data_IF_596199497925
#
_entry.id   IF_596199497925
#
_cell.length_a   1.000
_cell.length_b   1.000
_cell.length_c   1.000
_cell.angle_alpha   90.00
_cell.angle_beta   90.00
_cell.angle_gamma   90.00
#
_symmetry.space_group_name_H-M   'P 1'
#
loop_
_entity.id
_entity.type
_entity.pdbx_description
1 polymer ?
#
# COMPACT_ATOMS: atom_id res chain seq x y z
N UNK A 1 -23.08 -27.84 -26.59
CA UNK A 1 -21.68 -26.63 -26.68
C UNK A 1 -22.58 -25.59 -26.47
N UNK A 2 -23.00 -25.35 -24.89
CA UNK A 2 -23.78 -24.24 -24.40
C UNK A 2 -22.69 -22.85 -24.50
N UNK A 3 -22.59 -22.25 -25.23
CA UNK A 3 -21.75 -20.86 -25.28
C UNK A 3 -22.28 -19.93 -24.16
N UNK A 4 -21.73 -20.05 -23.41
CA UNK A 4 -21.54 -18.75 -22.14
C UNK A 4 -21.51 -17.66 -22.52
N UNK A 5 -22.75 -16.37 -22.85
CA UNK A 5 -22.94 -15.28 -23.61
C UNK A 5 -22.93 -14.78 -22.45
N UNK A 6 -21.26 -14.23 -21.89
CA UNK A 6 -20.54 -13.24 -21.39
C UNK A 6 -20.97 -12.29 -21.09
N UNK A 7 -21.39 -11.57 -19.91
CA UNK A 7 -21.81 -10.36 -19.89
C UNK A 7 -21.51 -9.03 -21.51
N UNK A 8 -21.82 -8.48 -22.00
CA UNK A 8 -20.93 -7.37 -23.32
C UNK A 8 -19.75 -6.63 -22.52
N UNK A 9 -19.02 -7.02 -23.06
CA UNK A 9 -17.49 -6.41 -22.77
C UNK A 9 -18.06 -5.15 -22.63
N UNK A 10 -17.63 -4.08 -21.24
CA UNK A 10 -17.68 -2.92 -21.13
C UNK A 10 -16.87 -2.45 -22.64
N UNK A 11 -17.41 -0.67 -22.84
CA UNK A 11 -16.79 0.04 -23.96
C UNK A 11 -15.35 0.01 -23.17
N UNK A 12 -14.84 0.77 -22.19
CA UNK A 12 -13.68 0.89 -22.01
C UNK A 12 -12.50 0.17 -21.92
N UNK A 13 -12.82 -1.32 -21.73
CA UNK A 13 -12.41 -2.89 -21.32
C UNK A 13 -11.64 -2.73 -23.47
N UNK A 14 -13.15 -2.98 -23.88
CA UNK A 14 -12.69 -3.22 -25.71
C UNK A 14 -11.92 -2.21 -26.59
N UNK A 15 -12.01 -0.75 -25.95
CA UNK A 15 -11.37 0.61 -26.46
C UNK A 15 -9.97 0.22 -26.02
N UNK A 16 -9.50 -0.08 -24.84
CA UNK A 16 -8.36 -0.44 -24.49
C UNK A 16 -7.62 -1.40 -25.33
N UNK A 17 -8.05 -2.70 -25.22
CA UNK A 17 -7.89 -3.35 -26.44
C UNK A 17 -7.63 -3.52 -27.36
N UNK A 18 -8.69 -2.56 -28.09
CA UNK A 18 -8.48 -2.21 -29.89
C UNK A 18 -7.12 -0.84 -29.90
N UNK A 19 -6.80 -0.18 -28.56
CA UNK A 19 -5.94 0.58 -28.91
C UNK A 19 -4.70 -0.21 -28.88
N UNK A 20 -4.75 -1.53 -27.87
CA UNK A 20 -3.10 -1.93 -28.32
C UNK A 20 -3.10 -2.87 -29.08
N UNK A 21 -3.60 -3.67 -29.70
CA UNK A 21 -3.88 -4.51 -30.85
C UNK A 21 -3.72 -3.84 -31.97
N UNK A 22 -4.49 -2.95 -32.24
CA UNK A 22 -4.34 -2.14 -33.54
C UNK A 22 -3.34 -1.18 -33.81
N UNK A 23 -2.74 -0.68 -32.67
CA UNK A 23 -1.87 0.69 -32.62
C UNK A 23 -3.00 1.91 -31.95
N UNK A 24 -2.35 2.93 -31.28
CA UNK A 24 -2.95 3.50 -30.61
C UNK A 24 -3.24 5.36 -31.84
N UNK A 25 -2.48 5.31 -32.71
CA UNK A 25 -2.60 6.28 -33.36
C UNK A 25 -3.17 5.86 -35.03
N UNK A 26 -3.40 4.67 -35.14
CA UNK A 26 -3.93 3.80 -36.50
C UNK A 26 -5.28 4.13 -35.87
N UNK A 27 -5.92 3.84 -34.78
CA UNK A 27 -7.61 3.39 -33.91
C UNK A 27 -7.60 5.01 -34.11
N UNK A 28 -9.05 5.16 -34.57
CA UNK A 28 -9.96 6.66 -34.18
C UNK A 28 -10.99 6.30 -33.46
N UNK A 29 -11.61 7.44 -32.89
CA UNK A 29 -12.48 7.44 -32.20
C UNK A 29 -14.00 7.10 -32.92
N UNK A 30 -14.45 7.30 -34.48
CA UNK A 30 -15.06 6.22 -34.92
C UNK A 30 -15.40 4.57 -34.92
N UNK A 31 -14.18 4.44 -35.06
CA UNK A 31 -13.88 3.15 -34.92
C UNK A 31 -14.41 2.02 -33.54
N UNK A 32 -13.55 3.19 -32.58
CA UNK A 32 -13.91 2.30 -31.16
C UNK A 32 -15.46 2.99 -30.94
N UNK A 33 -16.58 3.56 -31.37
CA UNK A 33 -17.63 4.24 -31.21
C UNK A 33 -18.34 2.59 -32.21
N UNK A 34 -17.95 2.59 -33.41
CA UNK A 34 -18.48 1.58 -33.87
C UNK A 34 -18.46 0.26 -33.55
N UNK A 35 -17.19 -0.20 -32.73
CA UNK A 35 -17.05 -1.67 -32.41
C UNK A 35 -17.78 -1.66 -30.74
N UNK A 36 -18.19 -0.70 -30.19
CA UNK A 36 -18.79 -0.21 -28.84
C UNK A 36 -20.44 -0.01 -29.13
N UNK A 37 -20.73 -0.20 -30.35
CA UNK A 37 -22.23 -0.32 -30.84
C UNK A 37 -22.71 1.39 -30.62
N UNK A 38 -22.05 1.98 -30.42
CA UNK A 38 -22.54 3.15 -29.93
C UNK A 38 -22.38 4.37 -31.33
N UNK A 39 -23.31 5.52 -31.42
CA UNK A 39 -22.75 6.41 -32.20
C UNK A 39 -21.21 7.84 -31.98
N UNK A 40 -20.61 7.61 -32.76
CA UNK A 40 -19.54 8.93 -32.28
C UNK A 40 -20.29 10.13 -31.33
N UNK A 41 -21.02 10.51 -31.53
CA UNK A 41 -21.37 11.86 -30.69
C UNK A 41 -21.53 11.04 -29.17
N UNK A 42 -22.16 9.63 -29.22
CA UNK A 42 -22.71 9.10 -27.31
C UNK A 42 -21.37 8.88 -27.11
N UNK A 43 -20.28 8.23 -27.64
CA UNK A 43 -19.11 7.77 -27.28
C UNK A 43 -18.02 9.46 -27.07
N UNK A 44 -18.07 10.73 -27.69
CA UNK A 44 -17.57 11.67 -27.09
C UNK A 44 -18.17 12.03 -26.02
N UNK A 45 -19.81 12.28 -25.83
CA UNK A 45 -20.33 12.70 -24.50
C UNK A 45 -19.94 12.13 -23.08
N UNK A 46 -20.06 10.95 -23.85
CA UNK A 46 -19.67 10.18 -22.45
C UNK A 46 -18.04 9.96 -21.73
N UNK A 47 -17.40 9.88 -23.10
CA UNK A 47 -15.80 9.48 -22.67
C UNK A 47 -15.15 10.65 -23.40
N UNK A 48 -15.03 11.80 -24.10
CA UNK A 48 -13.98 12.28 -24.54
C UNK A 48 -13.67 11.98 -25.66
N UNK A 49 -12.10 12.32 -25.68
CA UNK A 49 -11.09 12.25 -26.63
C UNK A 49 -10.81 10.34 -26.53
N UNK A 50 -9.68 9.84 -27.04
CA UNK A 50 -9.29 8.49 -26.71
C UNK A 50 -8.52 8.12 -25.52
N UNK A 51 -7.99 9.17 -25.44
CA UNK A 51 -6.72 9.53 -23.94
C UNK A 51 -7.87 9.14 -22.95
N UNK A 52 -8.87 9.92 -22.96
CA UNK A 52 -9.95 9.90 -21.82
C UNK A 52 -10.48 8.53 -21.88
N UNK A 53 -11.01 8.09 -22.79
CA UNK A 53 -11.58 6.45 -23.03
C UNK A 53 -10.76 5.56 -22.16
N UNK A 54 -9.25 5.96 -22.29
CA UNK A 54 -8.72 4.45 -21.71
C UNK A 54 -7.95 4.91 -19.96
N UNK A 55 -9.07 6.17 -19.76
CA UNK A 55 -8.55 6.61 -17.95
C UNK A 55 -10.21 6.54 -17.45
N UNK A 56 -11.13 6.18 -18.57
CA UNK A 56 -12.75 6.78 -17.67
C UNK A 56 -13.20 5.47 -16.50
N UNK A 57 -12.82 4.65 -16.41
CA UNK A 57 -13.23 4.02 -15.39
C UNK A 57 -12.55 4.65 -13.76
N UNK A 58 -11.58 5.50 -14.04
CA UNK A 58 -11.17 6.17 -12.73
C UNK A 58 -11.60 7.18 -11.91
N UNK A 59 -12.66 7.45 -13.01
CA UNK A 59 -13.43 9.00 -12.43
C UNK A 59 -14.78 7.78 -11.61
N UNK A 60 -15.27 6.91 -11.52
CA UNK A 60 -15.71 6.60 -10.52
C UNK A 60 -15.36 6.12 -9.40
N UNK A 61 -13.86 5.34 -9.72
CA UNK A 61 -12.98 4.62 -8.51
C UNK A 61 -12.40 6.33 -7.85
N UNK A 62 -12.75 7.12 -8.49
CA UNK A 62 -12.03 8.65 -7.70
C UNK A 62 -13.46 9.17 -6.31
N UNK A 63 -14.69 8.75 -7.13
CA UNK A 63 -15.75 8.93 -6.40
C UNK A 63 -16.03 7.97 -5.22
N UNK A 64 -15.88 6.69 -5.50
CA UNK A 64 -15.60 5.59 -4.73
C UNK A 64 -14.27 6.07 -3.06
N UNK A 65 -13.67 6.42 -3.75
CA UNK A 65 -12.55 7.03 -2.71
C UNK A 65 -12.73 8.19 -1.89
N UNK A 66 -13.35 9.48 -2.50
CA UNK A 66 -14.23 10.53 -2.16
C UNK A 66 -15.28 10.02 -1.06
N UNK A 67 -15.89 9.26 -1.61
CA UNK A 67 -16.64 8.53 -0.69
C UNK A 67 -16.55 7.90 0.96
N UNK A 68 -15.16 7.46 0.28
CA UNK A 68 -14.60 6.34 1.73
C UNK A 68 -14.26 7.61 2.52
N UNK A 69 -13.59 8.29 2.03
CA UNK A 69 -12.28 9.21 3.07
C UNK A 69 -13.42 10.54 3.29
N UNK A 70 -15.21 10.44 2.87
CA UNK A 70 -15.47 11.91 3.47
C UNK A 70 -16.21 11.27 4.90
N UNK A 71 -15.94 9.82 5.08
CA UNK A 71 -16.76 9.09 6.54
C UNK A 71 -16.04 10.11 8.16
N UNK A 72 -16.96 10.60 8.56
CA UNK A 72 -17.07 11.05 10.07
C UNK A 72 -15.50 10.56 10.55
N UNK A 73 -14.63 11.18 10.85
CA UNK A 73 -13.90 10.75 12.10
C UNK A 73 -12.98 9.38 11.70
N UNK A 74 -13.04 9.18 10.27
CA UNK A 74 -11.96 8.25 9.78
C UNK A 74 -10.80 8.65 10.24
N UNK A 75 -9.88 7.88 11.03
CA UNK A 75 -8.40 8.18 11.50
C UNK A 75 -7.44 8.46 10.14
N UNK A 76 -7.15 9.22 10.08
CA UNK A 76 -5.90 9.27 8.87
C UNK A 76 -4.85 7.75 8.52
N UNK A 77 -4.37 7.32 9.29
CA UNK A 77 -3.76 6.04 8.58
C UNK A 77 -5.00 4.58 8.48
N UNK A 78 -6.25 5.10 8.93
CA UNK A 78 -6.93 4.12 8.44
C UNK A 78 -7.67 4.34 6.84
N UNK A 79 -7.50 5.96 6.68
CA UNK A 79 -8.02 6.31 5.26
C UNK A 79 -7.43 6.25 4.77
N UNK A 80 -6.20 6.51 4.76
CA UNK A 80 -4.80 5.87 4.06
C UNK A 80 -4.86 4.69 3.37
N UNK A 81 -4.82 4.26 4.41
CA UNK A 81 -5.28 2.50 3.84
C UNK A 81 -6.41 1.76 3.10
N UNK A 82 -7.03 2.50 3.63
CA UNK A 82 -8.38 1.53 2.81
C UNK A 82 -8.82 2.26 1.20
N UNK A 83 -8.28 3.27 1.69
CA UNK A 83 -8.13 4.58 0.25
C UNK A 83 -6.93 3.79 -1.00
N UNK A 84 -5.73 3.38 -0.06
CA UNK A 84 -4.75 3.00 -1.46
C UNK A 84 -4.87 1.52 -1.62
N UNK A 85 -5.89 0.47 -0.35
CA UNK A 85 -6.54 -0.77 -1.02
C UNK A 85 -7.48 -0.64 -1.99
N UNK A 86 -8.13 0.24 -1.63
CA UNK A 86 -9.63 0.34 -2.73
C UNK A 86 -9.01 0.78 -4.24
N UNK A 87 -8.04 1.70 -4.39
CA UNK A 87 -7.30 1.57 -5.73
C UNK A 87 -6.57 0.64 -6.18
N UNK A 88 -5.98 0.06 -5.20
CA UNK A 88 -5.12 -0.81 -5.69
C UNK A 88 -5.65 -2.44 -6.30
N UNK A 89 -7.00 -2.64 -5.18
CA UNK A 89 -7.91 -3.82 -5.69
C UNK A 89 -8.71 -3.85 -7.00
N UNK A 90 -9.23 -2.03 -6.98
CA UNK A 90 -9.65 -1.81 -8.22
C UNK A 90 -8.68 -2.70 -9.95
N UNK A 91 -7.98 -2.50 -9.51
CA UNK A 91 -6.73 -3.08 -10.58
C UNK A 91 -6.49 -4.45 -10.25
N UNK A 92 -6.72 -4.64 -9.77
CA UNK A 92 -6.59 -6.56 -9.42
C UNK A 92 -7.71 -7.03 -10.09
N UNK A 93 -9.34 -6.62 -9.74
CA UNK A 93 -10.83 -7.32 -10.07
C UNK A 93 -10.49 -6.51 -11.60
N UNK A 94 -9.71 -5.63 -12.42
CA UNK A 94 -10.01 -5.80 -13.52
C UNK A 94 -8.34 -5.83 -14.45
N UNK A 95 -7.72 -7.19 -14.11
CA UNK A 95 -6.20 -7.48 -14.53
C UNK A 95 -6.12 -7.12 -16.26
N UNK A 96 -7.12 -7.92 -16.47
CA UNK A 96 -6.77 -7.99 -18.11
C UNK A 96 -6.26 -6.66 -18.68
N UNK A 97 -7.72 -5.24 -18.33
CA UNK A 97 -7.73 -3.63 -18.63
C UNK A 97 -6.53 -3.24 -18.17
N UNK A 98 -5.89 -3.27 -17.16
CA UNK A 98 -4.72 -2.78 -15.93
C UNK A 98 -3.72 -3.08 -16.76
N UNK A 99 -3.65 -4.58 -17.42
CA UNK A 99 -1.79 -5.18 -17.88
C UNK A 99 -1.84 -4.16 -19.78
N UNK A 100 -2.98 -4.13 -20.89
CA UNK A 100 -3.64 -3.64 -21.18
C UNK A 100 -3.57 -1.77 -21.59
N UNK A 101 -3.62 -1.75 -20.70
CA UNK A 101 -3.44 -0.12 -20.53
C UNK A 101 -1.63 0.46 -19.79
N UNK A 102 -1.38 -0.87 -19.30
CA UNK A 102 -0.35 -0.73 -18.83
C UNK A 102 1.07 -0.81 -20.25
N UNK A 103 0.86 -1.59 -21.04
CA UNK A 103 1.30 -1.62 -22.12
C UNK A 103 1.13 -0.43 -23.04
N UNK A 104 0.24 0.42 -23.07
CA UNK A 104 -0.13 1.21 -23.86
C UNK A 104 0.96 2.47 -23.56
N UNK A 105 0.53 2.39 -21.76
CA UNK A 105 0.72 3.56 -21.75
C UNK A 105 2.80 3.51 -21.70
N UNK A 106 3.34 2.36 -21.83
CA UNK A 106 4.84 1.81 -22.01
C UNK A 106 5.30 2.74 -24.06
N UNK A 107 4.12 2.94 -24.22
CA UNK A 107 4.17 3.20 -25.84
C UNK A 107 3.85 4.85 -26.32
N UNK A 108 3.09 5.51 -25.81
CA UNK A 108 2.48 6.46 -26.11
C UNK A 108 2.67 7.32 -25.17
N UNK A 109 3.51 8.73 -25.40
CA UNK A 109 3.79 10.04 -24.25
C UNK A 109 2.69 10.72 -24.07
N UNK A 110 1.22 10.76 -24.69
CA UNK A 110 0.27 11.64 -24.36
C UNK A 110 -0.43 10.90 -23.48
N UNK A 111 -0.60 9.50 -23.31
CA UNK A 111 -0.98 8.64 -22.59
C UNK A 111 -0.31 8.95 -20.93
N UNK A 112 1.18 8.95 -20.94
CA UNK A 112 1.96 9.06 -19.94
C UNK A 112 1.88 10.51 -19.18
N UNK A 113 1.30 11.64 -20.09
CA UNK A 113 1.03 12.69 -19.40
C UNK A 113 -0.23 12.77 -18.82
N UNK A 114 -1.44 11.57 -19.45
CA UNK A 114 -2.44 11.87 -19.17
C UNK A 114 -2.67 10.90 -17.69
N UNK A 115 -1.40 9.65 -17.39
CA UNK A 115 -1.26 9.07 -16.14
C UNK A 115 -0.44 9.72 -15.14
N UNK A 116 -0.36 11.24 -15.50
CA UNK A 116 0.67 12.29 -13.96
C UNK A 116 -0.98 12.51 -13.88
N UNK A 117 -1.53 13.39 -14.99
CA UNK A 117 -2.65 14.18 -14.50
C UNK A 117 -3.66 13.67 -13.73
N UNK A 118 -3.94 12.08 -13.71
CA UNK A 118 -4.88 10.85 -13.30
C UNK A 118 -3.83 10.99 -11.88
N UNK A 119 -2.51 10.86 -11.53
CA UNK A 119 -2.02 10.27 -10.61
C UNK A 119 -1.99 11.57 -9.26
N UNK A 120 -1.91 13.02 -9.99
CA UNK A 120 -2.35 14.05 -9.34
C UNK A 120 -3.98 14.52 -8.94
N UNK A 121 -4.85 13.65 -9.54
CA UNK A 121 -6.17 13.86 -8.91
C UNK A 121 -6.15 13.15 -7.31
N UNK A 122 -5.91 11.96 -7.71
CA UNK A 122 -5.77 10.42 -6.63
C UNK A 122 -5.12 11.33 -5.30
N UNK A 123 -3.57 12.51 -5.57
CA UNK A 123 -3.40 12.83 -4.44
C UNK A 123 -4.15 13.76 -3.77
N UNK A 124 -4.72 14.64 -4.72
CA UNK A 124 -5.14 15.69 -4.37
C UNK A 124 -6.99 15.46 -3.24
N UNK A 125 -7.38 14.27 -3.59
CA UNK A 125 -8.27 13.36 -2.76
C UNK A 125 -7.83 12.54 -1.50
N UNK A 126 -6.58 12.46 -1.33
CA UNK A 126 -6.01 12.03 -0.46
C UNK A 126 -5.75 13.42 0.79
N UNK A 127 -4.91 14.39 -0.06
CA UNK A 127 -4.66 16.01 0.63
C UNK A 127 -5.93 16.38 1.30
N UNK A 128 -7.05 16.12 0.66
CA UNK A 128 -8.06 17.00 1.15
C UNK A 128 -8.53 15.77 2.34
N UNK A 129 -9.03 15.11 2.38
CA UNK A 129 -8.65 14.05 3.89
C UNK A 129 -7.88 14.74 4.56
N UNK A 130 -6.58 14.07 4.38
CA UNK A 130 -5.59 14.65 5.45
C UNK A 130 -5.60 16.15 5.80
N UNK A 131 -5.95 17.22 5.23
CA UNK A 131 -6.25 18.72 5.85
C UNK A 131 -7.50 18.50 6.54
N UNK A 132 -8.10 17.69 6.71
CA UNK A 132 -9.66 17.76 7.75
C UNK A 132 -9.32 16.40 8.94
N UNK A 133 -8.75 15.84 8.57
CA UNK A 133 -8.51 14.47 9.28
C UNK A 133 -6.77 14.97 10.22
N UNK A 134 -6.17 15.46 10.12
CA UNK A 134 -5.08 15.89 10.89
C UNK A 134 -5.17 16.36 12.05
N UNK A 135 -4.38 16.55 13.00
CA UNK A 135 -4.50 17.49 14.45
C UNK A 135 -3.91 18.70 13.98
N UNK A 136 -4.32 19.51 14.80
CA UNK A 136 -3.70 21.28 14.38
C UNK A 136 -2.44 21.06 14.57
N UNK A 137 -1.28 21.43 13.76
CA UNK A 137 0.30 21.67 14.02
C UNK A 137 0.13 22.50 12.97
N UNK A 138 1.82 23.35 12.85
CA UNK A 138 1.95 24.54 11.95
C UNK A 138 2.70 23.75 10.98
N UNK A 139 2.89 21.91 10.55
CA UNK A 139 3.36 21.82 9.94
C UNK A 139 2.29 21.12 9.23
N UNK A 140 0.91 20.79 9.70
CA UNK A 140 0.02 20.05 9.15
C UNK A 140 -0.38 20.25 7.40
N UNK A 141 -0.41 21.70 7.14
CA UNK A 141 -0.54 22.08 5.63
C UNK A 141 0.90 20.93 4.22
N UNK A 142 1.98 20.88 5.21
CA UNK A 142 3.09 20.22 4.60
C UNK A 142 2.65 18.73 4.61
N UNK A 143 2.66 18.62 5.90
CA UNK A 143 2.64 17.09 6.39
C UNK A 143 1.20 16.34 5.45
N UNK A 144 0.26 17.10 5.40
CA UNK A 144 -1.07 16.52 4.48
C UNK A 144 -0.95 16.20 2.57
N UNK A 145 0.24 17.19 2.58
CA UNK A 145 0.73 17.14 1.14
C UNK A 145 1.09 16.26 0.33
N UNK A 146 2.44 16.20 1.43
CA UNK A 146 3.89 15.52 1.65
C UNK A 146 3.42 14.13 1.57
N UNK A 147 2.41 13.62 2.88
CA UNK A 147 2.11 11.58 3.23
C UNK A 147 1.00 11.63 2.25
N UNK A 148 0.21 12.61 1.41
CA UNK A 148 -0.96 12.69 0.52
C UNK A 148 0.38 11.66 -0.91
N UNK A 149 1.02 12.76 -1.46
CA UNK A 149 1.94 12.19 -2.73
C UNK A 149 2.52 10.70 -2.11
N UNK A 150 3.25 10.91 -1.19
CA UNK A 150 3.79 9.53 -0.70
C UNK A 150 2.93 8.29 -0.69
N UNK A 151 2.01 8.56 -0.19
CA UNK A 151 0.88 7.51 -0.37
C UNK A 151 0.70 6.91 -1.47
N UNK A 152 0.64 7.95 -2.52
CA UNK A 152 0.24 7.79 -4.42
C UNK A 152 1.01 7.35 -5.18
N UNK A 153 2.43 7.62 -4.48
CA UNK A 153 3.78 7.38 -4.73
C UNK A 153 3.95 5.49 -4.35
N UNK A 154 3.74 5.54 -3.53
CA UNK A 154 3.76 4.19 -2.65
C UNK A 154 2.67 2.91 -3.38
N UNK A 155 1.74 3.57 -3.64
CA UNK A 155 0.37 2.53 -4.40
C UNK A 155 1.52 2.26 -6.17
N UNK A 156 1.58 3.50 -6.52
CA UNK A 156 2.36 3.36 -7.71
C UNK A 156 3.23 2.10 -8.09
N UNK A 157 4.03 2.53 -7.69
CA UNK A 157 5.44 1.31 -7.47
C UNK A 157 4.79 -0.04 -6.95
N UNK A 158 3.70 -0.30 -5.92
CA UNK A 158 3.44 -1.44 -6.09
C UNK A 158 2.35 -1.96 -7.22
N UNK A 159 1.70 -1.34 -7.60
CA UNK A 159 1.28 -1.16 -8.79
C UNK A 159 2.32 -2.19 -9.81
N UNK A 160 3.19 -1.04 -9.93
CA UNK A 160 4.04 -1.17 -11.01
C UNK A 160 5.06 -2.79 -11.15
N UNK A 161 5.17 -3.36 -9.78
CA UNK A 161 5.61 -4.52 -9.72
C UNK A 161 4.42 -5.38 -9.82
N UNK A 162 3.28 -5.28 -9.23
CA UNK A 162 2.23 -6.43 -9.57
C UNK A 162 2.39 -6.55 -11.52
N UNK A 163 2.16 -5.25 -12.29
CA UNK A 163 1.93 -5.30 -13.83
C UNK A 163 3.44 -6.26 -14.20
N UNK A 164 4.29 -6.21 -13.60
CA UNK A 164 5.78 -6.86 -14.16
C UNK A 164 5.25 -8.36 -14.13
N UNK A 165 4.59 -9.31 -13.76
CA UNK A 165 4.23 -10.52 -13.46
C UNK A 165 2.81 -10.27 -12.66
N UNK A 166 1.47 -10.35 -13.30
CA UNK A 166 0.51 -10.43 -13.12
C UNK A 166 -0.21 -11.76 -12.46
N UNK A 167 -0.35 -11.94 -11.43
CA UNK A 167 -0.97 -13.08 -10.78
C UNK A 167 -2.05 -12.66 -9.61
N UNK A 168 -2.97 -13.70 -9.57
CA UNK A 168 -4.24 -13.38 -8.37
C UNK A 168 -3.10 -13.34 -6.98
N UNK A 169 -2.30 -14.31 -6.97
CA UNK A 169 -1.64 -14.88 -5.75
C UNK A 169 -0.83 -13.53 -5.48
N UNK A 170 0.09 -13.37 -6.30
CA UNK A 170 0.91 -12.51 -6.06
C UNK A 170 0.37 -10.71 -5.93
N UNK A 171 -0.67 -10.51 -6.47
CA UNK A 171 -1.74 -9.19 -6.20
C UNK A 171 -2.15 -9.17 -4.68
N UNK A 172 -2.20 -10.11 -4.10
CA UNK A 172 -3.05 -10.90 -2.67
C UNK A 172 -2.01 -10.21 -1.92
N UNK A 173 -0.84 -10.93 -1.81
CA UNK A 173 0.26 -10.51 -1.02
C UNK A 173 0.76 -9.24 -1.09
N UNK A 174 1.15 -8.50 -2.32
CA UNK A 174 0.96 -7.03 -2.58
C UNK A 174 -0.21 -6.64 -1.78
N UNK A 175 -1.13 -6.44 -2.10
CA UNK A 175 -2.05 -5.90 -1.62
C UNK A 175 -1.97 -5.97 0.19
N UNK A 176 -1.39 -7.08 0.92
CA UNK A 176 -1.66 -7.13 2.34
C UNK A 176 0.01 -6.46 2.30
N UNK A 177 0.42 -6.54 1.84
CA UNK A 177 2.25 -5.80 1.88
C UNK A 177 2.12 -4.11 1.87
N UNK A 178 0.88 -3.25 0.97
CA UNK A 178 0.71 -2.12 0.91
C UNK A 178 0.24 -1.11 2.05
N UNK A 179 -0.53 -2.23 2.98
CA UNK A 179 -1.19 -1.63 3.94
C UNK A 179 -0.47 -1.56 5.15
N UNK A 180 0.80 -2.31 5.16
CA UNK A 180 2.05 -2.26 6.31
C UNK A 180 2.52 -1.55 5.65
N UNK A 181 3.30 -0.74 4.57
CA UNK A 181 4.03 0.24 3.64
C UNK A 181 3.19 1.75 4.22
N UNK A 182 1.67 1.64 4.08
CA UNK A 182 0.98 2.59 4.22
C UNK A 182 0.88 2.98 5.86
N UNK A 183 1.35 1.99 6.44
CA UNK A 183 1.16 1.95 8.13
C UNK A 183 2.58 2.53 8.46
N UNK A 184 3.87 2.05 8.02
CA UNK A 184 5.07 2.43 8.04
C UNK A 184 4.99 4.11 7.55
N UNK A 185 4.64 4.73 6.54
CA UNK A 185 4.70 5.78 5.83
C UNK A 185 3.97 6.74 7.00
N UNK A 186 2.79 6.21 7.64
CA UNK A 186 2.18 7.36 8.49
C UNK A 186 2.95 7.63 9.78
N UNK A 187 3.97 6.47 10.69
CA UNK A 187 5.28 6.63 11.33
C UNK A 187 6.08 7.49 11.06
N UNK A 188 6.44 7.72 9.70
CA UNK A 188 7.23 8.50 9.60
C UNK A 188 7.33 10.06 9.31
N UNK A 189 5.91 9.86 9.18
CA UNK A 189 5.15 11.35 8.96
C UNK A 189 4.53 11.68 10.65
N UNK A 190 5.23 10.94 11.77
CA UNK A 190 4.31 11.49 12.84
C UNK A 190 2.76 11.18 13.34
N UNK A 191 1.80 10.41 11.93
CA UNK A 191 0.96 10.66 11.89
C UNK A 191 0.24 9.10 12.53
N UNK A 192 -0.76 8.96 13.35
CA UNK A 192 -1.01 8.30 14.19
C UNK A 192 -0.24 6.64 14.33
N UNK A 193 0.57 6.82 14.72
CA UNK A 193 2.07 6.04 15.24
C UNK A 193 1.41 4.96 16.01
N UNK A 194 1.45 3.82 15.43
CA UNK A 194 1.53 2.55 16.36
C UNK A 194 1.91 2.98 17.52
N UNK A 195 0.60 2.94 18.59
CA UNK A 195 0.74 3.15 20.13
C UNK A 195 2.16 2.67 20.46
N UNK A 196 3.08 3.58 20.62
CA UNK A 196 4.34 2.70 20.83
C UNK A 196 4.34 1.96 22.07
N UNK A 197 4.34 1.04 21.97
CA UNK A 197 3.97 0.32 23.70
C UNK A 197 4.82 1.17 24.28
N UNK A 198 4.01 2.20 25.10
CA UNK A 198 4.55 2.52 26.86
C UNK A 198 4.02 0.80 27.26
N UNK A 199 5.45 0.30 27.74
CA UNK A 199 4.60 -0.83 28.65
C UNK A 199 4.63 0.33 29.49
N UNK A 200 3.27 -0.04 29.93
CA UNK A 200 2.62 0.00 31.24
C UNK A 200 3.46 0.24 32.01
N UNK A 201 2.94 0.29 33.44
CA UNK A 201 4.84 0.77 34.32
C UNK A 201 5.03 -0.33 34.61
N UNK A 202 6.28 -0.81 34.14
CA UNK A 202 7.37 -1.78 34.45
C UNK A 202 7.68 -1.74 35.74
N UNK A 203 7.13 -2.93 36.40
CA UNK A 203 7.97 -2.86 37.67
C UNK A 203 9.39 -3.61 37.47
N UNK A 204 10.30 -2.96 37.32
CA UNK A 204 11.88 -3.27 37.24
C UNK A 204 12.24 -3.86 38.49
N UNK A 205 12.14 -5.49 38.72
CA UNK A 205 12.23 -6.08 39.67
C UNK A 205 13.72 -6.91 39.09
N UNK A 206 15.11 -6.33 39.74
CA UNK A 206 16.18 -6.57 39.95
C UNK A 206 16.65 -7.57 40.49
N UNK A 207 16.63 -8.48 39.64
CA UNK A 207 17.14 -10.37 40.08
C UNK A 207 18.57 -10.46 40.10
N UNK A 208 18.93 -10.89 41.22
CA UNK A 208 19.87 -10.79 42.14
C UNK A 208 21.05 -10.67 40.91
N UNK A 209 22.48 -10.32 41.79
CA UNK A 209 24.04 -9.51 40.87
C UNK A 209 24.31 -10.51 40.93
N UNK A 210 24.21 -12.03 41.24
CA UNK A 210 24.72 -13.03 40.90
C UNK A 210 23.99 -14.71 40.26
N UNK A 211 23.57 -14.60 39.33
CA UNK A 211 23.27 -15.92 38.73
C UNK A 211 24.68 -16.51 38.02
N UNK A 212 25.04 -17.02 38.48
CA UNK A 212 26.97 -17.23 38.52
C UNK A 212 26.63 -19.06 38.12
N UNK A 213 26.99 -19.73 36.54
CA UNK A 213 27.22 -20.89 36.55
C UNK A 213 28.41 -21.27 36.28
N UNK A 214 28.64 -22.74 37.01
CA UNK A 214 30.32 -23.35 36.67
C UNK A 214 30.32 -23.80 35.53
N UNK A 215 31.23 -22.85 34.57
CA UNK A 215 31.23 -22.73 33.61
C UNK A 215 32.56 -24.12 33.99
N UNK A 216 32.40 -25.43 33.94
CA UNK A 216 33.16 -26.59 33.06
C UNK A 216 34.35 -26.22 31.78
N UNK A 217 35.61 -26.30 32.03
CA UNK A 217 36.40 -25.71 31.02
C UNK A 217 36.85 -24.47 30.74
N UNK A 218 37.53 -24.54 30.86
CA UNK A 218 38.32 -23.73 29.89
C UNK A 218 38.50 -22.80 29.00
N UNK A 219 38.10 -21.72 29.02
CA UNK A 219 38.14 -20.82 27.48
C UNK A 219 37.89 -19.87 27.51
N UNK A 220 38.34 -18.58 27.23
CA UNK A 220 38.93 -17.62 27.27
C UNK A 220 37.94 -16.66 27.56
N UNK A 221 37.83 -15.59 28.86
CA UNK A 221 36.94 -15.17 28.69
C UNK A 221 37.13 -13.72 27.90
N UNK A 222 36.45 -13.53 26.96
CA UNK A 222 36.30 -12.09 25.96
C UNK A 222 35.55 -11.35 27.26
N UNK A 223 36.77 -10.02 27.35
CA UNK A 223 36.70 -8.99 28.17
C UNK A 223 35.65 -8.23 27.58
N UNK A 224 34.13 -8.36 28.30
CA UNK A 224 33.56 -7.45 28.04
C UNK A 224 33.61 -6.26 28.71
N UNK A 225 34.03 -4.80 27.74
CA UNK A 225 33.68 -3.46 28.16
C UNK A 225 32.16 -2.89 29.28
N UNK A 226 32.81 -3.73 30.83
CA UNK A 226 31.59 -3.22 31.76
C UNK A 226 30.17 -4.53 31.42
N UNK A 227 29.36 -4.31 32.40
CA UNK A 227 28.14 -5.00 32.32
C UNK A 227 27.23 -5.03 31.59
N UNK A 228 26.89 -5.38 30.37
CA UNK A 228 25.80 -5.83 29.31
C UNK A 228 24.66 -6.24 30.12
N UNK A 229 23.49 -5.57 30.61
CA UNK A 229 22.51 -5.90 31.27
C UNK A 229 21.75 -6.23 30.01
N UNK A 230 21.28 -7.80 30.47
CA UNK A 230 19.99 -8.68 29.72
C UNK A 230 18.86 -7.63 30.23
N UNK A 231 17.96 -7.34 29.40
CA UNK A 231 16.64 -7.34 30.13
C UNK A 231 15.41 -8.22 29.37
N UNK A 232 14.91 -8.80 30.12
CA UNK A 232 13.94 -10.29 29.96
C UNK A 232 12.03 -9.43 30.10
N UNK A 233 11.68 -9.39 29.58
CA UNK A 233 10.16 -8.46 29.37
C UNK A 233 8.98 -10.23 29.66
N UNK A 234 8.52 -10.51 30.82
CA UNK A 234 7.48 -11.49 30.81
C UNK A 234 6.36 -10.87 31.25
N UNK A 235 5.28 -12.04 30.89
CA UNK A 235 3.83 -11.77 31.13
C UNK A 235 3.92 -11.59 32.86
N UNK A 236 2.99 -10.72 33.36
CA UNK A 236 2.45 -10.20 34.88
C UNK A 236 1.82 -11.67 35.04
N UNK A 237 2.62 -11.89 36.08
CA UNK A 237 2.15 -13.21 36.88
C UNK A 237 3.56 -14.63 36.95
N UNK A 238 4.15 -14.39 36.23
CA UNK A 238 5.30 -14.95 35.88
C UNK A 238 6.50 -14.62 36.72
N UNK A 239 6.62 -15.82 37.07
CA UNK A 239 8.20 -15.77 38.61
C UNK A 239 9.49 -14.68 37.21
N UNK A 240 9.93 -13.45 37.85
CA UNK A 240 10.80 -13.05 36.95
C UNK A 240 12.20 -13.56 37.34
N UNK A 241 12.89 -14.37 37.79
CA UNK A 241 13.36 -14.78 38.83
C UNK A 241 13.71 -16.42 37.85
N UNK A 242 12.82 -17.22 37.72
CA UNK A 242 12.75 -18.45 36.97
C UNK A 242 12.89 -17.81 35.14
N UNK A 243 12.24 -16.93 34.72
CA UNK A 243 12.60 -16.40 33.34
C UNK A 243 13.89 -15.96 33.27
N UNK A 244 14.61 -14.87 33.79
CA UNK A 244 15.78 -14.47 33.82
C UNK A 244 16.68 -15.66 33.87
N UNK A 245 16.77 -16.62 34.65
CA UNK A 245 17.28 -17.82 34.60
C UNK A 245 17.48 -18.67 32.59
N UNK A 246 16.03 -19.16 32.43
CA UNK A 246 15.92 -19.00 31.37
C UNK A 246 16.39 -18.80 30.38
N UNK A 247 16.05 -17.09 30.09
CA UNK A 247 16.94 -16.56 29.06
C UNK A 247 18.22 -16.63 28.88
N UNK A 248 18.98 -16.09 30.22
CA UNK A 248 20.25 -16.50 30.54
C UNK A 248 21.02 -18.36 29.95
N UNK A 249 20.19 -18.88 30.04
CA UNK A 249 20.85 -20.16 29.88
C UNK A 249 20.68 -20.21 28.56
N UNK A 250 19.47 -19.76 28.06
CA UNK A 250 19.94 -19.81 26.10
C UNK A 250 20.43 -18.93 25.19
N UNK A 251 20.66 -17.65 25.98
CA UNK A 251 21.87 -17.23 25.65
C UNK A 251 23.00 -17.94 25.53
N UNK A 252 23.52 -18.00 26.75
CA UNK A 252 25.10 -19.17 26.84
C UNK A 252 24.92 -20.39 26.20
N UNK A 253 23.70 -20.90 25.92
CA UNK A 253 23.76 -21.94 24.64
C UNK A 253 24.29 -21.63 23.67
N UNK A 254 23.42 -20.96 22.97
CA UNK A 254 23.22 -20.26 21.51
C UNK A 254 25.29 -19.93 21.29
N UNK A 255 25.95 -19.11 22.50
CA UNK A 255 26.98 -18.51 22.33
C UNK A 255 28.00 -19.64 22.48
N UNK A 256 27.77 -20.60 22.26
CA UNK A 256 28.36 -22.00 22.58
C UNK A 256 28.44 -22.93 20.91
N UNK A 257 27.32 -22.41 20.65
CA UNK A 257 26.91 -23.45 19.48
C UNK A 257 27.82 -22.39 18.15
#
# INVERSE_FOLDING_TARGET
MEQTQGAPEDVVTRSIRMLADHGYLETTVEQLAQAAGISRATFFRKYGSKEDVVFADHAATLERLESLLSRPGLPPRRGLAEGAQLVFRHHLDHTERSVARHDLLQGVESLRDREIAMSSRYERVFQAFLRDALPPSDDRRVTAVALAAATVAVHNAFLRTWLRDPSPVGGEQLAASLDQRVAWLCTVFDVDPPARGGLGPVDLVRVSDGISWEAGGDDAAARSEGPAPIVVVVPQGTDPEAAAERTARSVYEALRS
#
